data_IF_006725722436
#
_entry.id   IF_006725722436
#
_cell.length_a   1.000
_cell.length_b   1.000
_cell.length_c   1.000
_cell.angle_alpha   90.00
_cell.angle_beta   90.00
_cell.angle_gamma   90.00
#
_symmetry.space_group_name_H-M   'P 1'
#
loop_
_entity.id
_entity.type
_entity.pdbx_description
1 polymer ?
#
# COMPACT_ATOMS: atom_id res chain seq x y z
N UNK A 1 -21.64 2.02 -1.85
CA UNK A 1 -20.93 3.14 -1.13
C UNK A 1 -21.38 4.40 -1.71
N UNK A 2 -21.52 5.26 -0.55
CA UNK A 2 -21.96 6.87 -1.17
C UNK A 2 -20.64 7.68 -1.36
N UNK A 3 -19.38 7.84 -0.66
CA UNK A 3 -18.31 8.50 -0.36
C UNK A 3 -17.55 7.72 0.21
N UNK A 4 -15.95 8.13 -0.12
CA UNK A 4 -14.70 7.70 0.73
C UNK A 4 -14.30 8.97 1.73
N UNK A 5 -13.84 8.74 2.72
CA UNK A 5 -13.80 9.44 3.51
C UNK A 5 -11.96 10.15 3.52
N UNK A 6 -11.12 9.16 3.15
CA UNK A 6 -9.41 9.30 2.91
C UNK A 6 -9.67 8.41 1.42
N UNK A 7 -8.51 9.18 0.43
CA UNK A 7 -8.05 8.44 -0.69
C UNK A 7 -6.45 8.90 0.00
N UNK A 8 -6.08 7.91 -0.31
CA UNK A 8 -3.86 7.69 0.09
C UNK A 8 -3.57 7.68 -1.35
N UNK A 9 -2.37 8.75 -2.31
CA UNK A 9 -1.77 8.40 -3.23
C UNK A 9 -0.08 7.62 -2.52
N UNK A 10 0.41 6.84 -2.81
CA UNK A 10 1.59 6.47 -1.89
C UNK A 10 2.46 6.73 -2.95
N UNK A 11 2.65 6.90 -4.50
CA UNK A 11 3.78 7.71 -4.94
C UNK A 11 3.01 7.46 -6.48
N UNK A 12 4.02 8.51 -7.76
CA UNK A 12 3.04 9.06 -8.81
C UNK A 12 3.80 8.33 -9.75
N UNK A 13 3.49 7.03 -9.82
CA UNK A 13 3.37 6.43 -10.86
C UNK A 13 2.40 5.81 -11.52
N UNK A 14 2.42 5.53 -13.07
CA UNK A 14 1.06 5.75 -13.68
C UNK A 14 0.24 4.22 -13.40
N UNK A 15 0.60 3.16 -12.76
CA UNK A 15 0.09 2.06 -12.80
C UNK A 15 -1.10 2.77 -10.87
N UNK A 16 -0.74 3.23 -10.37
CA UNK A 16 -0.64 3.54 -9.15
C UNK A 16 -1.89 5.23 -9.09
N UNK A 17 -1.84 6.04 -10.27
CA UNK A 17 -2.42 7.27 -10.17
C UNK A 17 -3.85 7.35 -11.17
N UNK A 18 -4.05 6.85 -12.23
CA UNK A 18 -5.28 7.56 -13.37
C UNK A 18 -6.56 6.77 -12.89
N UNK A 19 -6.86 6.07 -11.17
CA UNK A 19 -8.19 5.65 -11.02
C UNK A 19 -8.65 7.03 -10.64
N UNK A 20 -7.71 7.93 -9.54
CA UNK A 20 -8.13 8.72 -8.85
C UNK A 20 -9.38 9.84 -9.47
N UNK A 21 -8.48 10.46 -10.78
CA UNK A 21 -9.59 11.14 -11.76
C UNK A 21 -11.03 10.68 -11.75
N UNK A 22 -11.24 9.24 -12.25
CA UNK A 22 -12.64 8.56 -11.92
C UNK A 22 -13.26 8.41 -11.02
N UNK A 23 -12.91 8.17 -9.79
CA UNK A 23 -13.27 8.24 -8.56
C UNK A 23 -13.74 9.59 -7.70
N UNK A 24 -12.48 10.86 -8.14
CA UNK A 24 -13.38 12.29 -8.00
C UNK A 24 -14.05 12.78 -8.40
N UNK A 25 -14.29 12.11 -9.99
CA UNK A 25 -14.98 13.31 -11.26
C UNK A 25 -16.82 11.87 -10.64
N UNK A 26 -16.93 11.01 -9.55
CA UNK A 26 -17.91 10.57 -9.57
C UNK A 26 -18.68 9.79 -8.14
N UNK A 27 -17.37 10.20 -7.33
CA UNK A 27 -18.24 10.15 -5.77
C UNK A 27 -17.68 11.51 -5.05
N UNK A 28 -18.23 12.06 -3.90
CA UNK A 28 -17.52 12.74 -3.06
C UNK A 28 -15.70 11.87 -2.50
N UNK A 29 -14.93 12.74 -1.84
CA UNK A 29 -13.71 12.21 -1.05
C UNK A 29 -14.03 13.19 -0.29
N UNK A 30 -13.58 12.70 0.92
CA UNK A 30 -13.34 13.84 2.22
C UNK A 30 -12.13 14.34 2.20
N UNK A 31 -10.99 13.40 1.91
CA UNK A 31 -9.54 13.97 1.64
C UNK A 31 -8.34 13.20 1.13
N UNK A 32 -7.98 13.73 0.40
CA UNK A 32 -7.02 13.30 -0.87
C UNK A 32 -5.71 13.49 -0.06
N UNK A 33 -4.80 12.45 0.16
CA UNK A 33 -3.10 12.12 1.29
C UNK A 33 -2.40 11.95 0.36
N UNK A 34 -1.10 12.29 0.38
CA UNK A 34 0.11 12.09 -0.76
C UNK A 34 1.58 12.98 0.06
N UNK A 35 2.43 12.01 -0.15
CA UNK A 35 3.31 12.48 0.42
C UNK A 35 4.55 13.36 -0.78
N UNK A 36 3.87 13.37 -1.99
CA UNK A 36 4.63 14.13 -3.32
C UNK A 36 4.22 15.29 -3.72
N UNK A 37 4.63 16.59 -3.40
CA UNK A 37 4.29 17.76 -4.13
C UNK A 37 4.28 17.73 -5.67
N UNK A 38 3.38 18.66 -6.30
CA UNK A 38 2.98 18.84 -7.34
C UNK A 38 3.85 18.88 -8.53
N UNK A 39 4.96 19.76 -7.95
CA UNK A 39 6.07 20.62 -8.54
C UNK A 39 6.81 19.25 -8.91
N UNK A 40 7.48 18.16 -8.29
CA UNK A 40 8.25 16.93 -8.32
C UNK A 40 7.92 15.88 -9.57
N UNK A 41 6.48 16.19 -9.85
CA UNK A 41 6.14 15.04 -10.80
C UNK A 41 4.99 15.16 -11.62
N UNK A 42 4.37 15.61 -13.06
CA UNK A 42 3.90 15.84 -13.38
C UNK A 42 2.33 14.53 -13.46
N UNK A 43 2.13 13.60 -13.37
CA UNK A 43 1.41 12.83 -12.99
C UNK A 43 0.54 13.30 -11.66
N UNK A 44 1.74 13.45 -10.88
CA UNK A 44 0.76 13.79 -9.02
C UNK A 44 0.09 15.73 -9.69
N UNK A 45 1.14 16.61 -10.48
CA UNK A 45 0.33 17.80 -10.79
C UNK A 45 -0.92 17.69 -11.11
N UNK A 46 -1.00 16.83 -12.26
CA UNK A 46 -2.15 16.34 -13.01
C UNK A 46 -3.38 15.91 -12.18
N UNK A 47 -2.92 15.16 -11.05
CA UNK A 47 -4.04 14.39 -10.11
C UNK A 47 -4.47 15.12 -9.12
N UNK A 48 -3.29 16.22 -8.41
CA UNK A 48 -4.07 17.27 -7.41
C UNK A 48 -4.57 18.25 -8.11
N UNK A 49 -4.26 18.51 -9.43
CA UNK A 49 -5.46 19.89 -10.59
C UNK A 49 -6.37 18.87 -10.36
N UNK A 50 -6.66 17.87 -10.62
CA UNK A 50 -8.02 17.31 -10.54
C UNK A 50 -8.82 17.07 -9.43
N UNK A 51 -8.16 16.97 -7.82
CA UNK A 51 -8.96 17.18 -7.27
C UNK A 51 -9.20 18.24 -6.71
N UNK A 52 -8.21 19.41 -6.57
CA UNK A 52 -8.81 21.01 -7.03
C UNK A 52 -9.68 20.77 -7.76
N UNK A 53 -10.18 20.29 -8.66
CA UNK A 53 -11.54 20.77 -9.75
C UNK A 53 -12.83 20.34 -8.95
N UNK A 54 -12.69 19.05 -8.48
CA UNK A 54 -13.42 18.31 -7.60
C UNK A 54 -13.58 18.84 -5.97
N UNK A 55 -13.17 19.96 -5.80
CA UNK A 55 -13.16 20.70 -4.17
C UNK A 55 -12.66 19.45 -3.87
N UNK A 56 -11.80 18.89 -3.70
CA UNK A 56 -11.22 17.99 -2.60
C UNK A 56 -9.90 18.71 -1.83
N UNK A 57 -10.09 18.48 -0.50
CA UNK A 57 -9.29 18.83 0.06
C UNK A 57 -7.57 17.86 0.39
N UNK A 58 -6.84 18.23 -0.27
CA UNK A 58 -5.89 17.71 -0.13
C UNK A 58 -4.92 17.90 1.05
N UNK A 59 -4.14 16.85 1.45
CA UNK A 59 -3.46 17.48 3.00
C UNK A 59 -2.19 16.50 2.34
N UNK A 60 -1.11 17.48 2.85
CA UNK A 60 0.65 16.13 2.90
C UNK A 60 0.82 14.68 4.19
N UNK A 61 1.08 13.98 3.59
CA UNK A 61 0.90 12.88 4.23
C UNK A 61 2.79 12.88 5.61
N UNK A 62 2.24 12.62 6.45
CA UNK A 62 3.28 12.92 7.01
C UNK A 62 3.89 11.69 7.79
N UNK A 63 5.18 11.37 7.95
CA UNK A 63 5.64 10.29 9.00
C UNK A 63 4.48 9.86 10.27
N UNK A 64 4.49 8.63 10.45
CA UNK A 64 3.54 8.88 11.95
C UNK A 64 2.19 8.98 11.73
N UNK A 65 1.76 9.39 10.92
CA UNK A 65 0.23 10.39 10.34
C UNK A 65 -0.69 9.08 11.07
N UNK A 66 -2.02 9.23 12.27
CA UNK A 66 -2.79 7.63 12.38
C UNK A 66 -4.21 8.83 11.48
N UNK A 67 -4.74 7.40 10.43
CA UNK A 67 -5.74 7.89 10.04
C UNK A 67 -6.69 6.78 10.94
N UNK A 68 -7.84 7.48 11.58
CA UNK A 68 -9.00 6.15 12.29
C UNK A 68 -9.98 6.06 11.59
N UNK A 69 -10.23 4.59 11.30
CA UNK A 69 -12.01 4.21 10.58
C UNK A 69 -12.87 3.01 11.60
N UNK A 70 -13.87 3.58 12.11
CA UNK A 70 -13.96 3.17 13.50
C UNK A 70 -13.02 2.99 14.68
N UNK A 71 -13.54 1.42 14.77
CA UNK A 71 -12.05 0.76 15.94
C UNK A 71 -10.91 0.48 15.07
N UNK A 72 -10.58 0.61 13.80
CA UNK A 72 -9.41 0.66 13.24
C UNK A 72 -8.80 1.72 12.80
N UNK A 73 -7.40 1.65 12.46
CA UNK A 73 -5.86 2.39 12.07
C UNK A 73 -4.91 2.19 11.68
N UNK A 74 -4.95 2.95 11.28
CA UNK A 74 -3.94 3.18 9.82
C UNK A 74 -2.98 4.23 10.18
N UNK A 75 -1.51 3.86 10.17
CA UNK A 75 -0.17 4.58 10.64
C UNK A 75 0.18 4.63 9.18
N UNK A 76 0.33 5.93 8.85
CA UNK A 76 1.35 6.34 7.43
C UNK A 76 2.54 5.83 7.89
N UNK A 77 3.54 5.63 6.71
CA UNK A 77 5.02 5.41 7.21
C UNK A 77 5.99 5.71 6.23
N UNK A 78 6.76 7.21 6.26
CA UNK A 78 7.30 7.56 5.29
C UNK A 78 8.65 7.19 5.78
N UNK A 79 9.59 5.96 5.09
CA UNK A 79 11.21 6.16 5.64
C UNK A 79 12.19 7.09 5.18
N UNK A 80 12.77 7.57 6.55
CA UNK A 80 13.89 8.62 5.76
C UNK A 80 14.75 7.86 4.74
N UNK A 81 15.49 8.95 4.57
CA UNK A 81 17.05 8.12 4.03
C UNK A 81 16.77 7.16 2.88
N UNK A 82 15.75 7.01 1.76
CA UNK A 82 15.63 6.20 1.12
C UNK A 82 16.17 6.54 -0.31
N UNK A 83 16.60 7.39 -0.67
CA UNK A 83 17.40 8.05 -2.11
C UNK A 83 16.47 8.49 -2.50
N UNK A 84 16.51 8.90 -3.95
CA UNK A 84 15.71 9.60 -4.48
C UNK A 84 14.77 8.86 -5.55
N UNK A 85 14.51 7.48 -6.00
CA UNK A 85 13.93 7.09 -6.52
C UNK A 85 12.38 7.22 -6.08
N UNK A 86 11.28 7.23 -6.80
CA UNK A 86 9.83 7.39 -6.88
C UNK A 86 9.63 6.32 -5.74
N UNK A 87 9.73 5.36 -6.02
CA UNK A 87 9.35 3.80 -5.88
C UNK A 87 9.84 3.61 -4.10
N UNK A 88 11.03 4.30 -3.76
CA UNK A 88 11.65 4.13 -2.64
C UNK A 88 11.34 5.64 -1.52
N UNK A 89 10.33 6.25 -2.08
CA UNK A 89 9.73 7.36 -1.55
C UNK A 89 8.14 7.26 -1.13
N UNK A 90 7.98 5.71 -1.09
CA UNK A 90 6.51 5.76 -1.23
C UNK A 90 5.90 5.69 -0.03
N UNK A 91 4.59 6.35 0.27
CA UNK A 91 4.04 6.12 1.53
C UNK A 91 3.28 4.81 1.74
N UNK A 92 3.98 4.07 2.77
CA UNK A 92 3.52 2.99 3.38
C UNK A 92 2.11 2.93 3.75
N UNK A 93 1.87 1.83 4.61
CA UNK A 93 0.18 2.02 5.62
C UNK A 93 0.88 0.82 6.28
N UNK A 94 0.57 0.62 7.80
CA UNK A 94 0.32 -0.37 8.52
C UNK A 94 -1.44 -0.10 9.07
N UNK A 95 -1.83 -1.56 8.78
CA UNK A 95 -3.41 -0.79 9.18
C UNK A 95 -3.56 -2.34 10.42
N UNK A 96 -4.49 -1.51 11.46
CA UNK A 96 -4.47 -2.39 12.83
C UNK A 96 -5.91 -2.65 13.51
N UNK A 97 -5.95 -3.36 13.70
CA UNK A 97 -8.15 -3.58 14.09
C UNK A 97 -7.62 -4.40 15.26
N UNK A 98 -7.14 -4.03 16.59
CA UNK A 98 -7.57 -5.75 17.74
C UNK A 98 -5.82 -5.94 17.44
N UNK A 99 -5.78 -7.31 17.48
CA UNK A 99 -4.12 -7.81 17.27
C UNK A 99 -4.04 -8.06 15.83
N UNK A 100 -4.96 -7.93 14.60
CA UNK A 100 -4.53 -8.14 13.30
C UNK A 100 -4.04 -6.81 12.85
N UNK A 101 -3.19 -7.21 11.66
CA UNK A 101 -2.45 -6.06 11.33
C UNK A 101 -2.06 -6.65 9.97
N UNK A 102 -1.99 -5.58 9.33
CA UNK A 102 -1.86 -5.39 7.53
C UNK A 102 -0.79 -4.55 7.09
N UNK A 103 0.42 -4.55 6.56
CA UNK A 103 1.59 -4.17 6.07
C UNK A 103 1.29 -3.57 4.44
N UNK A 104 1.32 -2.51 4.30
CA UNK A 104 1.19 -2.11 3.03
C UNK A 104 2.37 -1.68 2.09
N UNK A 105 3.32 -2.07 1.88
CA UNK A 105 4.64 -1.78 1.25
C UNK A 105 4.38 -0.96 0.41
N UNK A 106 3.31 -0.66 -0.61
CA UNK A 106 3.28 -0.02 -1.90
C UNK A 106 4.37 -0.59 -2.82
N UNK A 107 5.28 0.19 -3.65
CA UNK A 107 6.62 -0.18 -4.50
C UNK A 107 8.07 -0.14 -4.09
N UNK A 108 7.74 -0.07 -2.62
CA UNK A 108 9.28 0.12 -1.96
C UNK A 108 10.19 -0.68 -2.59
N UNK A 109 11.75 -0.52 -2.99
CA UNK A 109 12.81 -1.03 -3.40
C UNK A 109 13.43 -1.09 -2.33
N UNK A 110 15.26 -1.59 -2.34
CA UNK A 110 16.05 -1.91 -1.76
C UNK A 110 16.30 -1.38 -1.02
N UNK A 111 16.26 0.37 -0.97
CA UNK A 111 17.26 1.26 -0.37
C UNK A 111 15.85 1.29 0.46
N UNK A 112 14.91 1.44 -0.14
CA UNK A 112 13.55 2.15 0.89
C UNK A 112 12.99 1.29 2.00
N UNK A 113 13.41 -0.18 1.86
CA UNK A 113 13.06 -1.29 2.44
C UNK A 113 14.09 -1.50 3.66
N UNK A 114 15.79 -1.50 3.03
CA UNK A 114 17.03 -1.18 4.13
C UNK A 114 16.57 0.50 5.32
N UNK A 115 16.29 1.14 4.66
CA UNK A 115 15.74 2.46 5.36
C UNK A 115 14.44 2.00 6.53
N UNK A 116 13.12 1.49 6.14
CA UNK A 116 12.21 1.20 6.85
C UNK A 116 13.16 0.04 8.03
N UNK A 117 14.02 -0.66 7.62
CA UNK A 117 14.34 -1.83 8.62
C UNK A 117 15.12 -1.02 9.57
N UNK A 118 16.17 -0.09 9.73
CA UNK A 118 16.96 0.92 10.27
C UNK A 118 16.27 1.99 10.86
N UNK A 119 14.89 2.47 10.63
CA UNK A 119 14.10 3.15 11.47
C UNK A 119 13.46 2.39 13.03
N UNK A 120 13.90 1.35 12.69
CA UNK A 120 13.30 0.30 14.02
C UNK A 120 11.57 0.54 13.97
N UNK A 121 11.09 0.55 13.63
CA UNK A 121 9.33 0.71 13.74
C UNK A 121 9.10 -0.74 13.92
N UNK A 122 8.10 -0.70 14.00
CA UNK A 122 7.49 -1.89 14.60
C UNK A 122 6.61 -2.49 13.45
N UNK A 123 7.28 -3.47 12.55
CA UNK A 123 6.74 -3.74 11.03
C UNK A 123 6.22 -5.04 10.91
N UNK A 124 6.09 -5.62 12.17
CA UNK A 124 5.10 -7.13 12.22
C UNK A 124 3.85 -6.77 11.68
N UNK A 125 3.74 -7.93 10.84
CA UNK A 125 2.18 -8.28 10.73
C UNK A 125 1.57 -9.68 10.13
N UNK A 126 0.47 -9.80 10.06
CA UNK A 126 -0.47 -10.82 9.67
C UNK A 126 -0.16 -11.18 8.21
N UNK A 127 -0.85 -9.90 7.65
CA UNK A 127 -0.54 -9.34 6.21
C UNK A 127 0.25 -9.11 5.55
N UNK A 128 1.00 -8.98 4.49
CA UNK A 128 1.64 -8.10 3.71
C UNK A 128 1.61 -7.91 2.64
N UNK A 129 0.85 -6.77 1.79
CA UNK A 129 0.60 -6.21 0.82
C UNK A 129 2.60 -6.26 0.35
N UNK A 130 3.09 -7.31 -0.81
CA UNK A 130 3.96 -7.60 -0.68
C UNK A 130 4.90 -6.43 -1.91
N UNK A 131 5.72 -5.65 -1.85
CA UNK A 131 6.31 -4.54 -2.56
C UNK A 131 6.49 -5.01 -3.99
N UNK A 132 6.06 -3.29 -4.60
CA UNK A 132 6.64 -3.37 -6.24
C UNK A 132 6.13 -5.00 -7.16
N UNK A 133 4.49 -5.06 -6.68
CA UNK A 133 3.88 -6.44 -6.97
C UNK A 133 4.90 -7.72 -7.22
N UNK A 134 5.91 -7.88 -6.31
CA UNK A 134 6.78 -9.02 -6.88
C UNK A 134 7.61 -9.19 -7.70
N UNK A 135 8.03 -7.89 -8.28
CA UNK A 135 9.18 -7.97 -9.47
C UNK A 135 10.27 -7.93 -8.64
N UNK A 136 10.79 -8.37 -8.10
CA UNK A 136 12.06 -8.45 -7.33
C UNK A 136 11.87 -9.37 -5.99
N UNK A 137 12.75 -9.96 -5.58
CA UNK A 137 13.02 -10.31 -4.47
C UNK A 137 13.23 -8.95 -3.39
N UNK A 138 12.25 -8.98 -1.86
CA UNK A 138 12.40 -7.89 -0.77
C UNK A 138 13.44 -8.00 -0.42
N UNK A 139 14.19 -7.19 0.63
CA UNK A 139 15.61 -7.36 1.87
C UNK A 139 14.87 -8.88 2.77
N UNK A 140 15.70 -9.80 3.02
CA UNK A 140 15.41 -11.04 3.64
C UNK A 140 15.31 -10.31 4.85
N UNK A 141 16.43 -9.55 5.56
CA UNK A 141 15.79 -8.99 7.09
C UNK A 141 14.30 -8.30 7.17
N UNK A 142 13.87 -7.64 6.31
CA UNK A 142 12.50 -6.74 6.37
C UNK A 142 11.58 -8.32 6.60
N UNK A 143 11.53 -8.61 5.13
CA UNK A 143 10.55 -10.00 5.66
C UNK A 143 10.78 -10.89 6.80
N UNK A 144 11.69 -11.14 6.76
CA UNK A 144 11.67 -11.87 8.76
C UNK A 144 11.47 -11.05 9.96
N UNK A 145 11.65 -9.89 9.50
CA UNK A 145 11.19 -9.21 10.83
C UNK A 145 9.20 -8.39 10.56
N UNK A 146 9.12 -8.41 9.70
CA UNK A 146 7.52 -8.58 9.05
C UNK A 146 7.10 -9.83 9.65
N UNK A 147 6.96 -11.17 9.44
CA UNK A 147 7.32 -12.07 9.36
C UNK A 147 5.57 -12.36 9.14
N UNK A 148 4.79 -12.42 7.90
CA UNK A 148 3.74 -12.78 7.63
C UNK A 148 3.37 -14.07 7.45
N UNK A 149 1.96 -13.85 7.80
CA UNK A 149 0.83 -15.29 7.69
C UNK A 149 0.94 -15.48 6.00
N UNK A 150 0.46 -14.30 5.44
CA UNK A 150 0.25 -14.11 4.07
C UNK A 150 0.36 -13.50 3.50
N UNK A 151 1.56 -13.39 2.07
CA UNK A 151 1.62 -12.07 0.92
C UNK A 151 0.61 -12.07 0.07
N UNK A 152 0.64 -10.98 -0.27
CA UNK A 152 -0.57 -10.45 -1.43
C UNK A 152 0.26 -9.96 -2.31
N UNK A 153 0.48 -10.71 -3.26
CA UNK A 153 1.08 -10.24 -4.64
C UNK A 153 -0.02 -9.40 -5.78
N UNK A 154 0.38 -8.39 -6.20
CA UNK A 154 -0.98 -7.50 -7.25
C UNK A 154 -0.43 -7.73 -8.25
N UNK A 155 0.00 -8.95 -8.51
CA UNK A 155 0.29 -9.03 -10.61
C UNK A 155 -0.01 -10.58 -10.55
N UNK A 156 0.20 -11.22 -11.91
CA UNK A 156 0.19 -12.38 -12.24
C UNK A 156 1.42 -13.42 -11.96
N UNK A 157 1.32 -14.51 -11.10
CA UNK A 157 2.51 -15.48 -10.79
C UNK A 157 3.83 -15.80 -11.91
N UNK A 158 3.09 -15.84 -13.06
CA UNK A 158 4.28 -15.29 -13.82
C UNK A 158 5.26 -13.69 -13.80
N UNK A 159 4.78 -12.87 -13.52
CA UNK A 159 5.60 -11.70 -12.91
C UNK A 159 6.23 -11.20 -12.04
N UNK A 160 6.08 -12.42 -11.14
CA UNK A 160 6.66 -12.39 -9.74
C UNK A 160 7.53 -13.54 -9.15
N UNK A 161 8.04 -13.91 -10.37
CA UNK A 161 9.16 -15.48 -9.65
C UNK A 161 9.91 -14.65 -8.83
N UNK A 162 10.57 -14.40 -8.78
CA UNK A 162 11.59 -14.24 -7.61
C UNK A 162 10.36 -13.85 -6.18
N UNK A 163 9.59 -13.36 -6.15
CA UNK A 163 8.84 -12.76 -5.05
C UNK A 163 8.19 -14.73 -4.11
N UNK A 164 7.48 -15.43 -5.02
CA UNK A 164 7.31 -16.72 -5.37
C UNK A 164 8.21 -17.33 -5.38
N UNK A 165 9.36 -17.86 -5.01
CA UNK A 165 10.69 -18.14 -4.63
C UNK A 165 10.96 -18.08 -3.67
N UNK A 166 11.16 -16.44 -3.18
CA UNK A 166 11.43 -16.28 -1.74
C UNK A 166 10.33 -17.02 -0.94
N UNK A 167 9.22 -16.61 -0.94
CA UNK A 167 8.31 -16.64 0.16
C UNK A 167 8.17 -17.83 0.39
N UNK A 168 7.97 -18.81 -0.46
CA UNK A 168 8.23 -20.58 -1.02
C UNK A 168 9.25 -20.99 0.44
N UNK A 169 10.44 -20.44 0.04
CA UNK A 169 11.65 -20.83 1.08
C UNK A 169 11.57 -20.37 2.09
N UNK A 170 10.58 -19.46 2.15
CA UNK A 170 10.10 -19.17 4.06
C UNK A 170 8.55 -19.73 4.42
N UNK A 171 8.10 -20.78 2.92
CA UNK A 171 6.89 -21.07 3.55
C UNK A 171 5.85 -20.48 4.13
N UNK A 172 5.62 -18.74 3.67
CA UNK A 172 4.95 -18.03 3.18
C UNK A 172 3.98 -18.09 2.66
N UNK A 173 2.43 -18.52 2.60
CA UNK A 173 1.74 -18.24 1.58
C UNK A 173 1.52 -17.24 0.46
N UNK A 174 1.12 -17.50 -0.60
CA UNK A 174 0.75 -16.00 -1.22
C UNK A 174 -0.56 -16.29 -2.21
N UNK A 175 -1.00 -14.95 -1.88
CA UNK A 175 -2.50 -14.75 -2.70
C UNK A 175 -1.72 -13.66 -3.81
N UNK A 176 -2.83 -13.84 -4.79
CA UNK A 176 -2.60 -13.10 -6.43
C UNK A 176 -3.95 -12.27 -6.52
N UNK A 177 -3.92 -11.42 -7.15
CA UNK A 177 -5.19 -10.57 -7.30
C UNK A 177 -5.13 -10.46 -9.14
N UNK A 178 -4.50 -11.39 -9.85
CA UNK A 178 -4.65 -11.27 -11.39
C UNK A 178 -5.92 -12.28 -11.70
N UNK A 179 -6.57 -12.85 -11.35
CA UNK A 179 -7.59 -13.45 -11.86
C UNK A 179 -9.23 -13.22 -11.13
N UNK A 180 -8.90 -12.95 -10.12
CA UNK A 180 -9.74 -11.70 -8.97
C UNK A 180 -9.78 -11.15 -8.31
N UNK A 181 -10.46 -10.46 -7.23
CA UNK A 181 -10.67 -9.91 -6.56
C UNK A 181 -9.82 -10.02 -5.08
N UNK A 182 -9.57 -9.77 -4.63
CA UNK A 182 -9.49 -10.58 -3.39
C UNK A 182 -9.91 -9.59 -1.95
N UNK A 183 -10.85 -9.94 -1.48
CA UNK A 183 -11.32 -9.16 -0.05
C UNK A 183 -11.09 -9.82 0.77
N UNK A 184 -10.36 -8.91 1.78
CA UNK A 184 -9.84 -9.33 3.33
C UNK A 184 -10.95 -8.68 4.18
N UNK A 185 -11.45 -9.11 5.40
CA UNK A 185 -11.96 -9.24 6.05
C UNK A 185 -11.21 -9.29 7.41
N UNK A 186 -11.46 -8.65 9.17
CA UNK A 186 -10.72 -9.38 10.13
C UNK A 186 -11.70 -9.04 11.04
N UNK A 187 -12.24 -9.69 12.44
CA UNK A 187 -12.76 -8.94 13.67
C UNK A 187 -11.42 -8.46 14.46
N UNK A 188 -10.49 -7.99 14.37
CA UNK A 188 -9.55 -7.41 15.01
C UNK A 188 -8.39 -8.99 15.43
N UNK A 189 -8.46 -10.01 15.68
CA UNK A 189 -8.40 -11.52 16.06
C UNK A 189 -7.88 -12.47 14.46
N UNK A 190 -8.88 -12.75 13.76
CA UNK A 190 -8.82 -13.01 12.71
C UNK A 190 -8.55 -12.94 11.17
N UNK A 191 -8.71 -13.43 10.44
CA UNK A 191 -8.12 -12.76 9.20
C UNK A 191 -9.10 -13.83 8.00
N UNK A 192 -10.06 -13.46 7.31
CA UNK A 192 -10.85 -14.03 6.21
C UNK A 192 -10.06 -13.44 4.99
N UNK A 193 -9.92 -14.28 3.92
CA UNK A 193 -9.48 -14.04 3.08
C UNK A 193 -10.78 -14.43 1.84
N UNK A 194 -11.54 -13.94 0.98
CA UNK A 194 -12.24 -14.52 -0.36
C UNK A 194 -11.82 -13.99 -1.10
N UNK A 195 -11.62 -14.80 -2.14
CA UNK A 195 -11.88 -14.59 -3.99
C UNK A 195 -13.26 -13.74 -4.14
N UNK A 196 -13.29 -12.76 -4.93
CA UNK A 196 -14.16 -12.16 -5.26
C UNK A 196 -14.15 -12.30 -6.82
N UNK A 197 -15.30 -13.29 -7.84
CA UNK A 197 -15.08 -13.72 -8.48
C UNK A 197 -16.05 -12.22 -9.31
N UNK A 198 -15.23 -11.06 -10.54
CA UNK A 198 -15.92 -10.75 -11.21
C UNK A 198 -17.18 -11.30 -11.98
N UNK A 199 -18.76 -11.19 -11.72
CA UNK A 199 -19.51 -11.42 -12.43
C UNK A 199 -19.34 -11.00 -13.84
N UNK A 200 -19.55 -11.29 -14.98
CA UNK A 200 -19.79 -10.53 -16.32
C UNK A 200 -21.06 -9.89 -16.07
#
# INVERSE_FOLDING_TARGET
>A
MTRLDWVVATHPHHDHQPGFEAIARRMPIGRFLTSFPANENAQMQHTLAVMAECGVPVENASDGQMLTLGHAQITLILPENTGKTVNNRSLLALVTLGDARMLMLADLESMGQQALLDSGDDVNADILKYPHHGHAAMNQALLTAIAPKLAIITAKPTRAPYALTQLDAMAIPAAHTDECGLLLQTDGQVWILQNLTMEE
#
